data_IF_405170769044
#
_entry.id   IF_405170769044
#
_cell.length_a   1.000
_cell.length_b   1.000
_cell.length_c   1.000
_cell.angle_alpha   90.00
_cell.angle_beta   90.00
_cell.angle_gamma   90.00
#
_symmetry.space_group_name_H-M   'P 1'
#
loop_
_entity.id
_entity.type
_entity.pdbx_description
1 polymer ?
#
# COMPACT_ATOMS: atom_id res chain seq x y z
N UNK A 1 -14.97 6.79 20.44
CA UNK A 1 -14.65 6.68 19.26
C UNK A 1 -14.26 5.18 18.53
N UNK A 2 -15.46 4.89 18.04
CA UNK A 2 -15.70 3.23 17.24
C UNK A 2 -14.67 3.74 16.17
N UNK A 3 -14.02 2.81 15.49
CA UNK A 3 -13.88 3.02 14.62
C UNK A 3 -14.82 2.97 12.94
N UNK A 4 -14.64 3.85 12.46
CA UNK A 4 -15.96 4.17 11.25
C UNK A 4 -15.35 3.40 10.05
N UNK A 5 -15.44 2.08 10.45
CA UNK A 5 -15.46 0.85 9.73
C UNK A 5 -16.18 0.79 8.91
N UNK A 6 -17.46 1.07 9.28
CA UNK A 6 -18.60 1.33 8.41
C UNK A 6 -19.00 2.27 7.00
N UNK A 7 -18.42 3.31 7.39
CA UNK A 7 -17.92 4.14 6.54
C UNK A 7 -17.05 4.30 5.27
N UNK A 8 -16.21 2.92 5.23
CA UNK A 8 -15.03 3.62 4.44
C UNK A 8 -16.13 2.21 3.24
N UNK A 9 -15.88 2.53 1.90
CA UNK A 9 -16.83 2.15 1.00
C UNK A 9 -16.29 0.51 0.72
N UNK A 10 -17.39 0.40 0.48
CA UNK A 10 -17.43 -1.48 -0.12
C UNK A 10 -15.86 -1.90 -0.73
N UNK A 11 -15.43 -0.99 -1.99
CA UNK A 11 -14.58 -1.36 -2.87
C UNK A 11 -12.87 -1.08 -2.43
N UNK A 12 -13.15 -0.72 -0.96
CA UNK A 12 -11.80 -0.01 -0.11
C UNK A 12 -11.69 -1.37 0.71
N UNK A 13 -12.29 -1.91 0.90
CA UNK A 13 -12.16 -2.67 1.89
C UNK A 13 -12.01 -3.91 1.31
N UNK A 14 -12.42 -4.14 0.26
CA UNK A 14 -11.88 -5.54 -0.17
C UNK A 14 -10.93 -5.41 -1.28
N UNK A 15 -10.30 -3.95 -1.50
CA UNK A 15 -9.18 -3.56 -1.98
C UNK A 15 -8.42 -4.24 -0.80
N UNK A 16 -8.45 -3.25 0.15
CA UNK A 16 -7.43 -3.78 1.30
C UNK A 16 -7.23 -5.33 1.74
N UNK A 17 -8.19 -6.05 1.96
CA UNK A 17 -8.12 -7.52 2.45
C UNK A 17 -7.74 -7.97 1.02
N UNK A 18 -7.57 -7.90 -0.21
CA UNK A 18 -7.02 -8.67 -1.23
C UNK A 18 -5.72 -8.02 -1.32
N UNK A 19 -5.48 -7.11 -1.03
CA UNK A 19 -3.91 -6.47 -0.57
C UNK A 19 -3.08 -7.18 0.10
N UNK A 20 -3.67 -7.26 1.67
CA UNK A 20 -3.45 -8.03 2.33
C UNK A 20 -3.09 -9.63 2.48
N UNK A 21 -3.86 -9.59 1.58
CA UNK A 21 -3.89 -11.60 0.78
C UNK A 21 -2.72 -11.07 0.20
N UNK A 22 -2.89 -10.32 -0.64
CA UNK A 22 -1.11 -10.42 -1.81
C UNK A 22 -0.23 -10.25 -1.04
N UNK A 23 0.30 -9.50 -0.10
CA UNK A 23 1.32 -9.36 0.77
C UNK A 23 1.40 -10.75 1.59
N UNK A 24 0.68 -10.65 1.94
CA UNK A 24 0.85 -12.55 3.07
C UNK A 24 1.13 -13.98 1.82
N UNK A 25 0.81 -13.78 0.53
CA UNK A 25 1.08 -14.80 -0.18
C UNK A 25 2.78 -14.32 -1.08
N UNK A 26 3.08 -12.81 -0.98
CA UNK A 26 4.69 -12.38 -1.23
C UNK A 26 5.29 -13.18 -0.04
N UNK A 27 5.34 -12.95 1.45
CA UNK A 27 5.79 -13.34 2.23
C UNK A 27 6.27 -14.75 2.33
N UNK A 28 5.19 -15.57 1.85
CA UNK A 28 4.95 -16.91 2.17
C UNK A 28 5.48 -17.33 0.72
N UNK A 29 5.77 -16.45 -0.45
CA UNK A 29 6.63 -16.97 -1.52
C UNK A 29 8.30 -16.47 -1.00
N UNK A 30 8.34 -15.57 -0.39
CA UNK A 30 9.63 -15.52 -0.11
C UNK A 30 10.19 -16.45 1.20
N UNK A 31 9.48 -16.74 1.87
CA UNK A 31 10.06 -17.55 3.08
C UNK A 31 10.40 -19.40 2.19
N UNK A 32 10.43 -19.19 1.37
CA UNK A 32 10.58 -20.69 -0.16
C UNK A 32 12.06 -19.67 -0.42
N UNK A 33 13.00 -19.35 0.54
CA UNK A 33 14.20 -18.82 -0.43
C UNK A 33 15.03 -19.76 -1.60
N UNK A 34 14.74 -21.20 -1.38
CA UNK A 34 14.76 -21.97 -2.64
C UNK A 34 14.60 -21.41 -4.26
N UNK A 35 12.93 -20.92 -4.07
CA UNK A 35 12.50 -20.62 -5.17
C UNK A 35 12.66 -19.48 -5.82
N UNK A 36 13.16 -18.59 -4.29
CA UNK A 36 12.82 -17.16 -5.08
C UNK A 36 14.52 -16.52 -4.87
N UNK A 37 15.19 -17.50 -4.48
CA UNK A 37 17.02 -16.77 -4.66
C UNK A 37 17.35 -17.80 -4.94
N UNK A 38 18.20 -17.68 -6.00
CA UNK A 38 19.47 -18.47 -6.42
C UNK A 38 20.28 -18.78 -5.64
N UNK A 39 20.38 -20.14 -5.14
CA UNK A 39 21.76 -20.23 -4.17
C UNK A 39 22.87 -19.59 -4.41
N UNK A 40 23.27 -18.85 -3.60
CA UNK A 40 24.29 -18.36 -4.09
C UNK A 40 25.45 -18.34 -2.50
N UNK A 41 26.78 -18.79 -3.32
CA UNK A 41 28.05 -18.92 -1.80
C UNK A 41 28.54 -18.18 -1.30
N UNK A 42 29.65 -18.00 -0.52
CA UNK A 42 30.01 -17.37 -0.29
C UNK A 42 31.60 -17.18 -1.03
N UNK A 43 31.61 -18.11 -1.77
CA UNK A 43 33.10 -18.66 -3.02
C UNK A 43 32.30 -18.57 -4.13
N UNK A 44 31.27 -18.09 -4.52
CA UNK A 44 30.47 -17.61 -5.93
C UNK A 44 31.29 -16.51 -6.24
N UNK A 45 31.59 -16.67 -7.30
CA UNK A 45 31.91 -15.11 -8.01
C UNK A 45 30.82 -14.58 -8.80
N UNK A 46 30.51 -13.23 -8.40
CA UNK A 46 29.35 -12.32 -8.98
C UNK A 46 29.38 -12.54 -10.68
N UNK A 47 31.07 -12.62 -11.25
CA UNK A 47 31.67 -12.43 -12.84
C UNK A 47 31.13 -14.02 -12.91
N UNK A 48 30.51 -15.05 -12.71
CA UNK A 48 30.68 -15.64 -12.83
C UNK A 48 29.20 -16.61 -12.82
N UNK A 49 28.40 -16.69 -11.71
CA UNK A 49 27.12 -17.19 -11.37
C UNK A 49 26.21 -16.00 -11.85
N UNK A 50 26.40 -14.86 -11.55
CA UNK A 50 25.28 -13.95 -12.02
C UNK A 50 25.41 -13.33 -13.42
N UNK A 51 25.99 -13.38 -14.03
CA UNK A 51 26.78 -13.11 -15.66
C UNK A 51 26.24 -11.03 -15.34
N UNK A 52 27.32 -10.97 -14.29
CA UNK A 52 27.96 -9.67 -14.09
C UNK A 52 26.28 -8.72 -13.38
N UNK A 53 25.61 -9.18 -13.40
CA UNK A 53 24.06 -8.58 -12.82
C UNK A 53 23.69 -9.26 -11.91
N UNK A 54 24.00 -8.45 -10.38
CA UNK A 54 23.39 -8.41 -8.70
C UNK A 54 22.01 -8.74 -9.27
N UNK A 55 21.19 -8.47 -10.00
CA UNK A 55 19.76 -8.51 -9.96
C UNK A 55 19.66 -9.90 -10.34
N UNK A 56 20.30 -10.40 -10.90
CA UNK A 56 19.65 -11.82 -11.42
C UNK A 56 19.97 -12.98 -10.68
N UNK A 57 19.89 -12.58 -8.86
CA UNK A 57 19.91 -13.61 -8.13
C UNK A 57 18.34 -13.89 -7.45
N UNK A 58 17.58 -12.38 -8.17
CA UNK A 58 16.40 -12.72 -7.88
C UNK A 58 15.61 -13.76 -9.08
N UNK A 59 15.06 -14.81 -8.63
CA UNK A 59 14.23 -15.67 -9.73
C UNK A 59 12.99 -14.59 -10.38
N UNK A 60 12.63 -15.52 -11.57
CA UNK A 60 11.39 -14.73 -11.80
C UNK A 60 10.04 -14.38 -10.64
N UNK A 61 10.25 -15.63 -9.80
CA UNK A 61 9.36 -15.52 -8.44
C UNK A 61 9.55 -14.40 -7.67
N UNK A 62 10.94 -14.59 -7.16
CA UNK A 62 11.04 -13.04 -6.32
C UNK A 62 10.55 -11.71 -7.04
N UNK A 63 11.01 -11.16 -8.37
CA UNK A 63 10.36 -10.61 -9.26
C UNK A 63 8.99 -10.27 -9.10
N UNK A 64 7.97 -11.69 -8.98
CA UNK A 64 6.46 -11.48 -8.99
C UNK A 64 6.08 -11.12 -7.36
N UNK A 65 7.03 -11.82 -6.49
CA UNK A 65 6.90 -10.80 -5.15
C UNK A 65 6.79 -9.73 -4.76
N UNK A 66 7.95 -8.90 -5.39
CA UNK A 66 8.38 -7.90 -5.28
C UNK A 66 6.93 -6.82 -6.35
N UNK A 67 6.59 -6.78 -7.49
CA UNK A 67 5.81 -6.40 -8.17
C UNK A 67 4.43 -6.53 -7.24
N UNK A 68 3.97 -7.58 -6.52
CA UNK A 68 2.34 -7.88 -5.69
C UNK A 68 2.84 -7.07 -4.55
N UNK A 69 3.83 -6.86 -4.15
CA UNK A 69 4.16 -5.87 -3.01
C UNK A 69 3.80 -4.60 -3.52
N UNK A 70 4.89 -4.21 -4.36
CA UNK A 70 4.62 -2.60 -4.71
C UNK A 70 3.21 -2.38 -5.51
N UNK A 71 2.08 -3.29 -6.16
CA UNK A 71 1.16 -3.11 -6.16
C UNK A 71 0.05 -2.93 -4.57
N UNK A 72 0.19 -3.96 -4.08
CA UNK A 72 0.02 -3.47 -2.72
C UNK A 72 -0.18 -2.30 -1.99
N UNK A 73 1.49 -1.72 -2.21
CA UNK A 73 1.79 -0.54 -1.68
C UNK A 73 1.68 0.93 -2.17
N UNK A 74 0.54 0.89 -3.79
CA UNK A 74 0.14 1.70 -4.21
C UNK A 74 -1.20 1.79 -4.14
N UNK A 75 -1.62 0.60 -3.79
CA UNK A 75 -2.97 0.45 -3.43
C UNK A 75 -3.23 1.48 -1.99
N UNK A 76 -2.61 1.06 -0.73
CA UNK A 76 -2.39 1.98 0.04
C UNK A 76 -1.94 3.37 -0.11
N UNK A 77 -1.57 3.96 -0.78
CA UNK A 77 -0.97 5.32 -1.01
C UNK A 77 -2.31 5.99 -1.61
N UNK A 78 -2.74 5.64 -2.50
CA UNK A 78 -3.97 5.74 -2.68
C UNK A 78 -5.26 5.68 -2.08
N UNK A 79 -5.28 4.85 -1.22
CA UNK A 79 -6.21 4.69 -0.16
C UNK A 79 -6.01 5.68 0.74
N UNK A 80 -4.62 6.08 1.49
CA UNK A 80 -3.90 7.10 2.58
C UNK A 80 -4.38 8.48 2.02
N UNK A 81 -4.27 8.39 0.57
CA UNK A 81 -4.51 10.51 -0.09
C UNK A 81 -6.13 10.79 -0.17
N UNK A 82 -6.34 9.30 -0.82
CA UNK A 82 -8.46 9.26 -0.50
C UNK A 82 -9.22 9.84 0.44
N UNK A 83 -8.50 9.15 1.88
CA UNK A 83 -8.78 9.65 3.12
C UNK A 83 -8.33 11.26 3.81
N UNK A 84 -7.50 11.18 3.52
CA UNK A 84 -7.14 12.35 3.86
C UNK A 84 -7.65 13.30 2.64
N UNK A 85 -8.16 13.44 2.07
CA UNK A 85 -8.92 14.57 0.80
C UNK A 85 -10.32 14.66 1.95
N UNK A 86 -10.80 13.37 2.06
CA UNK A 86 -12.55 13.03 3.14
C UNK A 86 -11.93 13.67 4.53
N UNK A 87 -11.07 13.85 5.01
CA UNK A 87 -10.74 15.04 5.89
C UNK A 87 -10.45 15.70 5.54
N UNK A 88 -10.14 16.50 4.80
CA UNK A 88 -10.23 18.13 4.41
C UNK A 88 -11.33 18.95 3.71
N UNK A 89 -12.30 17.49 3.55
CA UNK A 89 -13.64 18.05 2.64
C UNK A 89 -14.73 18.58 4.02
N UNK A 90 -14.59 17.66 5.13
CA UNK A 90 -15.71 17.58 6.44
C UNK A 90 -15.06 18.89 7.08
N UNK A 91 -13.68 19.53 7.10
CA UNK A 91 -13.01 20.71 7.75
C UNK A 91 -13.72 21.46 7.33
N UNK A 92 -13.89 21.60 5.92
CA UNK A 92 -14.43 23.11 4.94
C UNK A 92 -16.12 23.49 5.33
N UNK A 93 -16.69 22.33 5.39
CA UNK A 93 -18.16 22.43 5.80
C UNK A 93 -18.08 23.17 6.75
N UNK A 94 -17.45 22.63 8.25
CA UNK A 94 -17.86 22.56 9.16
C UNK A 94 -17.40 24.86 9.28
N UNK A 95 -16.62 25.17 8.53
CA UNK A 95 -16.35 26.39 8.50
C UNK A 95 -17.36 27.76 8.02
N UNK A 96 -17.37 26.64 6.84
CA UNK A 96 -19.27 27.64 5.81
C UNK A 96 -20.01 27.66 6.91
N UNK A 97 -20.65 26.18 7.80
CA UNK A 97 -21.48 26.67 8.83
C UNK A 97 -21.20 28.03 9.89
N UNK A 98 -19.61 27.53 10.35
CA UNK A 98 -19.55 28.68 11.61
C UNK A 98 -20.05 29.79 10.79
N UNK A 99 -19.92 30.11 9.65
CA UNK A 99 -19.44 31.72 9.03
C UNK A 99 -20.85 31.53 8.84
N UNK A 100 -21.94 31.44 8.29
CA UNK A 100 -23.06 31.37 8.06
C UNK A 100 -24.01 31.88 9.24
N UNK A 101 -23.66 30.86 10.22
CA UNK A 101 -24.12 31.38 11.60
C UNK A 101 -23.79 32.49 12.60
N UNK A 102 -22.68 32.98 11.78
CA UNK A 102 -21.94 34.31 12.20
C UNK A 102 -22.53 35.49 11.66
N UNK A 103 -23.31 35.63 10.22
CA UNK A 103 -23.54 36.12 9.33
C UNK A 103 -25.26 36.06 9.61
N UNK A 104 -25.78 35.31 10.13
CA UNK A 104 -27.03 35.06 10.57
C UNK A 104 -26.97 35.92 12.07
N UNK A 105 -26.52 36.09 12.74
CA UNK A 105 -26.80 36.60 14.12
C UNK A 105 -26.58 37.93 14.15
N UNK A 106 -25.64 38.70 12.73
CA UNK A 106 -24.97 39.83 12.62
C UNK A 106 -26.32 40.73 11.92
N UNK A 107 -27.47 40.28 11.60
CA UNK A 107 -28.56 40.08 11.05
C UNK A 107 -29.65 40.66 11.89
N UNK A 108 -29.57 40.19 13.43
CA UNK A 108 -30.63 40.55 14.40
C UNK A 108 -30.28 41.26 15.23
#
# INVERSE_FOLDING_TARGET
RESDWELLPLWLKTALVVGLLCIQASIALLSFQESCFKKFGLMSSVEKDLDGNVLNIVQPYGWLAVALAGVDALALVFFYLWSHTQGAGSARTLLEKEQAEKEGQAII
#
